data_IF_540642760175
#
_entry.id   IF_540642760175
#
_cell.length_a   1.000
_cell.length_b   1.000
_cell.length_c   1.000
_cell.angle_alpha   90.00
_cell.angle_beta   90.00
_cell.angle_gamma   90.00
#
_symmetry.space_group_name_H-M   'P 1'
#
loop_
_entity.id
_entity.type
_entity.pdbx_description
1 polymer ?
#
# COMPACT_ATOMS: atom_id res chain seq x y z
N UNK A 1 38.39 -37.45 5.14
CA UNK A 1 37.42 -36.68 6.31
C UNK A 1 36.11 -36.95 5.85
N UNK A 2 35.31 -37.51 6.81
CA UNK A 2 34.19 -37.99 6.81
C UNK A 2 33.28 -37.65 6.14
N UNK A 3 32.94 -37.57 4.68
CA UNK A 3 31.47 -37.38 4.05
C UNK A 3 30.28 -38.15 4.69
N UNK A 4 30.26 -37.92 5.47
CA UNK A 4 29.06 -38.53 6.19
C UNK A 4 27.96 -37.25 6.13
N UNK A 5 26.95 -37.41 4.73
CA UNK A 5 25.97 -37.10 4.08
C UNK A 5 24.73 -37.70 5.06
N UNK A 6 24.79 -36.99 6.75
CA UNK A 6 23.71 -37.55 7.24
C UNK A 6 22.16 -36.98 6.76
N UNK A 7 21.38 -37.79 6.20
CA UNK A 7 20.42 -38.02 5.71
C UNK A 7 19.55 -37.37 7.06
N UNK A 8 19.67 -36.30 7.18
CA UNK A 8 18.94 -35.69 8.67
C UNK A 8 17.30 -36.06 8.54
N UNK A 9 16.97 -36.58 9.74
CA UNK A 9 16.17 -37.67 10.51
C UNK A 9 15.38 -36.52 9.93
N UNK A 10 13.64 -37.32 9.79
CA UNK A 10 12.08 -36.29 9.74
C UNK A 10 12.19 -35.71 10.84
N UNK A 11 12.60 -36.04 11.99
CA UNK A 11 12.73 -35.01 12.81
C UNK A 11 13.13 -33.74 13.54
N UNK A 12 14.44 -34.02 12.97
CA UNK A 12 15.31 -32.81 12.43
C UNK A 12 14.83 -32.08 12.04
N UNK A 13 14.27 -31.89 10.32
CA UNK A 13 13.51 -31.10 9.60
C UNK A 13 12.47 -31.09 10.34
N UNK A 14 11.66 -31.40 10.75
CA UNK A 14 10.70 -31.05 11.79
C UNK A 14 10.80 -29.86 12.48
N UNK A 15 11.95 -30.23 13.80
CA UNK A 15 12.50 -29.46 14.87
C UNK A 15 12.74 -28.22 14.13
N UNK A 16 13.71 -28.16 13.02
CA UNK A 16 14.12 -26.53 12.32
C UNK A 16 13.04 -25.82 12.11
N UNK A 17 12.13 -26.62 11.32
CA UNK A 17 11.03 -25.99 10.90
C UNK A 17 10.03 -25.08 12.34
N UNK A 18 9.48 -25.60 12.69
CA UNK A 18 9.05 -25.69 13.96
C UNK A 18 9.74 -24.20 14.88
N UNK A 19 11.04 -23.93 14.99
CA UNK A 19 12.06 -22.98 15.54
C UNK A 19 12.41 -21.56 14.31
N UNK A 20 12.17 -22.15 13.24
CA UNK A 20 11.89 -21.17 12.27
C UNK A 20 10.41 -20.29 12.73
N UNK A 21 9.40 -20.95 12.99
CA UNK A 21 7.98 -19.94 12.71
C UNK A 21 8.46 -19.94 14.27
N UNK A 22 8.70 -20.69 15.30
CA UNK A 22 8.66 -19.77 16.49
C UNK A 22 9.51 -18.17 16.75
N UNK A 23 10.57 -18.44 15.66
CA UNK A 23 11.12 -17.24 15.79
C UNK A 23 10.92 -16.06 14.73
N UNK A 24 9.85 -16.38 13.76
CA UNK A 24 8.64 -15.16 12.88
C UNK A 24 7.91 -14.92 14.04
N UNK A 25 7.16 -15.96 14.58
CA UNK A 25 6.13 -15.39 15.34
C UNK A 25 6.78 -14.57 16.63
N UNK A 26 7.88 -14.83 17.27
CA UNK A 26 8.04 -13.80 18.37
C UNK A 26 8.30 -12.34 17.30
N UNK A 27 9.04 -12.77 16.39
CA UNK A 27 9.55 -11.20 15.89
C UNK A 27 7.83 -10.08 15.28
N UNK A 28 7.19 -11.25 15.41
CA UNK A 28 5.44 -10.93 14.71
C UNK A 28 4.83 -10.52 16.02
N UNK A 29 5.18 -10.54 17.06
CA UNK A 29 4.82 -10.07 18.86
C UNK A 29 4.93 -9.07 18.86
N UNK A 30 6.26 -8.81 18.65
CA UNK A 30 7.83 -7.92 19.37
C UNK A 30 7.27 -6.44 18.04
N UNK A 31 6.71 -6.51 16.68
CA UNK A 31 6.39 -5.86 16.05
C UNK A 31 5.88 -4.29 16.97
N UNK A 32 6.00 -3.24 16.61
CA UNK A 32 5.12 -2.03 17.22
C UNK A 32 3.95 -1.82 16.51
N UNK A 33 2.90 -1.79 17.57
CA UNK A 33 1.57 -1.43 17.47
C UNK A 33 1.05 -0.50 17.14
N UNK A 34 0.01 0.89 16.72
CA UNK A 34 -0.51 2.04 16.75
C UNK A 34 -2.22 1.64 16.95
N UNK A 35 -2.42 2.44 18.29
CA UNK A 35 -3.98 2.09 18.41
C UNK A 35 -4.61 2.46 17.26
N UNK A 36 -5.69 1.53 17.39
CA UNK A 36 -6.81 1.85 16.09
C UNK A 36 -7.66 3.40 16.04
N UNK A 37 -7.74 3.79 17.34
CA UNK A 37 -7.94 5.22 17.05
C UNK A 37 -6.89 6.37 16.58
N UNK A 38 -5.88 6.48 16.87
CA UNK A 38 -4.63 6.83 16.64
C UNK A 38 -4.42 6.72 14.92
N UNK A 39 -4.51 5.36 14.60
CA UNK A 39 -4.26 4.73 13.20
C UNK A 39 -5.55 5.69 12.17
N UNK A 40 -6.85 5.72 12.97
CA UNK A 40 -8.39 6.53 11.53
C UNK A 40 -8.13 7.34 12.02
N UNK A 41 -7.69 8.86 12.78
CA UNK A 41 -7.42 9.50 13.07
C UNK A 41 -6.06 9.92 11.67
N UNK A 42 -5.05 9.96 11.80
CA UNK A 42 -4.51 9.85 10.88
C UNK A 42 -4.69 9.62 9.62
N UNK A 43 -5.55 8.64 8.99
CA UNK A 43 -6.24 8.13 8.02
C UNK A 43 -7.03 9.12 6.95
N UNK A 44 -8.13 9.90 8.68
CA UNK A 44 -9.11 10.71 7.96
C UNK A 44 -7.86 12.05 7.65
N UNK A 45 -6.96 12.63 8.46
CA UNK A 45 -5.93 13.60 8.25
C UNK A 45 -5.41 13.54 7.14
N UNK A 46 -4.80 12.47 6.38
CA UNK A 46 -4.61 12.62 5.22
C UNK A 46 -5.72 12.19 3.82
N UNK A 47 -7.38 12.07 3.90
CA UNK A 47 -7.70 12.11 3.23
C UNK A 47 -8.73 13.30 3.29
N UNK A 48 -8.44 14.35 4.08
CA UNK A 48 -8.80 15.75 4.56
C UNK A 48 -8.00 16.22 3.88
N UNK A 49 -6.57 16.34 3.74
CA UNK A 49 -5.06 17.21 3.68
C UNK A 49 -5.08 17.00 2.02
N UNK A 50 -5.16 15.82 1.60
CA UNK A 50 -4.63 15.54 -0.26
C UNK A 50 -5.84 15.59 -1.07
N UNK A 51 -5.91 16.57 -1.79
CA UNK A 51 -6.94 16.82 -2.89
C UNK A 51 -6.65 15.31 -3.51
N UNK A 52 -8.00 15.09 -3.85
CA UNK A 52 -8.52 13.66 -5.10
C UNK A 52 -9.34 14.54 -6.11
N UNK A 53 -8.77 14.50 -6.99
CA UNK A 53 -9.57 14.85 -8.50
C UNK A 53 -10.54 13.94 -8.88
N UNK A 54 -10.62 12.77 -8.38
CA UNK A 54 -11.35 12.01 -8.64
C UNK A 54 -12.93 11.50 -7.67
N UNK A 55 -12.91 12.39 -6.61
CA UNK A 55 -13.76 12.64 -6.04
C UNK A 55 -14.31 14.02 -5.93
N UNK A 56 -15.24 14.85 -6.54
CA UNK A 56 -15.72 16.40 -6.87
C UNK A 56 -16.38 16.39 -6.07
N UNK A 57 -17.31 15.93 -5.87
CA UNK A 57 -18.42 15.80 -4.22
C UNK A 57 -18.01 16.41 -3.06
N UNK A 58 -16.05 16.03 -3.01
CA UNK A 58 -15.94 16.55 -1.70
C UNK A 58 -14.70 17.56 -2.15
N UNK A 59 -14.21 17.60 -3.06
CA UNK A 59 -12.88 18.59 -3.59
C UNK A 59 -13.69 19.64 -4.86
N UNK A 60 -14.48 19.23 -5.40
CA UNK A 60 -14.97 20.42 -6.52
C UNK A 60 -14.96 19.75 -7.68
N UNK A 61 -15.18 20.15 -8.99
CA UNK A 61 -14.89 19.86 -10.24
C UNK A 61 -13.12 19.99 -10.49
N UNK A 62 -12.79 19.43 -11.44
CA UNK A 62 -11.22 19.51 -11.81
C UNK A 62 -11.64 20.81 -13.12
N UNK A 63 -10.51 21.70 -12.88
CA UNK A 63 -10.65 22.94 -13.93
C UNK A 63 -9.97 22.29 -14.75
N UNK A 64 -10.21 23.40 -16.23
CA UNK A 64 -9.86 22.66 -17.57
C UNK A 64 -8.57 22.86 -17.86
N UNK A 65 -7.55 23.54 -17.23
CA UNK A 65 -6.57 23.91 -16.90
C UNK A 65 -5.58 22.88 -16.04
N UNK A 66 -6.50 22.21 -15.37
CA UNK A 66 -5.89 21.27 -14.31
C UNK A 66 -5.47 20.11 -14.38
N UNK A 67 -6.17 19.43 -15.63
CA UNK A 67 -6.55 18.26 -16.04
C UNK A 67 -5.57 18.02 -17.48
N UNK A 68 -4.18 17.39 -17.24
CA UNK A 68 -3.63 16.84 -18.58
C UNK A 68 -3.76 16.41 -19.37
N UNK A 69 -5.00 15.87 -19.39
CA UNK A 69 -5.37 14.79 -20.66
C UNK A 69 -7.02 15.55 -20.66
N UNK A 70 -7.33 16.70 -20.45
CA UNK A 70 -8.58 17.20 -20.98
C UNK A 70 -8.11 17.78 -22.35
N UNK A 71 -9.56 18.13 -23.53
CA UNK A 71 -8.71 17.98 -24.79
C UNK A 71 -8.73 19.28 -24.50
N UNK A 72 -7.60 19.96 -25.69
CA UNK A 72 -6.94 21.22 -25.76
C UNK A 72 -8.27 22.57 -26.30
N UNK A 73 -8.50 22.95 -25.54
CA UNK A 73 -9.42 24.06 -26.21
C UNK A 73 -9.64 24.52 -27.67
N UNK A 74 -10.01 23.86 -28.33
CA UNK A 74 -9.82 24.22 -29.90
C UNK A 74 -11.50 25.31 -30.01
N UNK A 75 -10.84 26.41 -30.13
CA UNK A 75 -11.60 27.20 -30.16
C UNK A 75 -11.99 27.21 -31.70
N UNK A 76 -14.01 26.46 -32.11
CA UNK A 76 -13.90 26.81 -33.37
C UNK A 76 -14.01 28.09 -34.16
N UNK A 77 -12.89 28.56 -34.91
CA UNK A 77 -13.17 29.63 -35.82
C UNK A 77 -14.16 29.75 -36.83
N UNK A 78 -15.34 29.11 -36.74
CA UNK A 78 -16.74 28.29 -37.87
C UNK A 78 -17.25 29.58 -37.93
N UNK A 79 -17.10 30.83 -38.38
CA UNK A 79 -18.11 32.08 -39.03
C UNK A 79 -18.40 31.46 -40.09
N UNK A 80 -20.15 31.20 -40.13
CA UNK A 80 -20.96 31.19 -41.06
C UNK A 80 -21.45 32.20 -41.30
N UNK A 81 -20.81 32.88 -42.52
CA UNK A 81 -22.16 33.52 -43.40
C UNK A 81 -22.83 33.09 -44.51
#
# INVERSE_FOLDING_TARGET
MNARNAKQSMAELKLRRVIEHNQRLKEDLARPRLRVSEAGASLIRYCKSTKDHLVPSVWGPVGKGEDPYAPPQQGCSCVIM
#
